data_IF_579937297608
#
_entry.id   IF_579937297608
#
_cell.length_a   1.000
_cell.length_b   1.000
_cell.length_c   1.000
_cell.angle_alpha   90.00
_cell.angle_beta   90.00
_cell.angle_gamma   90.00
#
_symmetry.space_group_name_H-M   'P 1'
#
loop_
_entity.id
_entity.type
_entity.pdbx_description
1 polymer ?
#
# COMPACT_ATOMS: atom_id res chain seq x y z
N UNK A 1 7.05 -10.76 -17.94
CA UNK A 1 7.16 -10.04 -16.25
C UNK A 1 7.76 -9.02 -16.33
N UNK A 2 8.89 -8.75 -17.27
CA UNK A 2 10.52 -7.39 -17.32
C UNK A 2 9.25 -6.26 -17.25
N UNK A 3 8.30 -5.76 -17.95
CA UNK A 3 7.45 -4.91 -18.44
C UNK A 3 6.54 -4.90 -16.60
N UNK A 4 6.39 -5.68 -15.94
CA UNK A 4 5.32 -5.74 -14.82
C UNK A 4 6.39 -5.18 -13.24
N UNK A 5 7.48 -5.97 -13.42
CA UNK A 5 8.22 -6.44 -12.06
C UNK A 5 8.75 -4.32 -12.10
N UNK A 6 8.85 -3.63 -13.16
CA UNK A 6 9.17 -1.92 -13.48
C UNK A 6 8.02 -1.37 -12.60
N UNK A 7 6.59 -1.98 -12.57
CA UNK A 7 5.51 -1.03 -11.13
C UNK A 7 6.29 -1.50 -10.34
N UNK A 8 6.48 -2.42 -9.37
CA UNK A 8 6.25 -3.11 -8.54
C UNK A 8 6.49 -2.10 -7.46
N UNK A 9 7.00 -1.29 -7.43
CA UNK A 9 7.44 -0.26 -6.31
C UNK A 9 6.27 0.51 -6.37
N UNK A 10 5.46 1.08 -7.36
CA UNK A 10 4.50 2.28 -7.32
C UNK A 10 2.97 1.27 -7.00
N UNK A 11 3.22 0.27 -7.50
CA UNK A 11 1.83 -0.62 -6.93
C UNK A 11 1.94 -0.74 -5.62
N UNK A 12 3.54 -0.76 -4.59
CA UNK A 12 3.46 -1.45 -3.27
C UNK A 12 2.85 -0.17 -2.54
N UNK A 13 3.37 1.22 -2.93
CA UNK A 13 3.69 2.62 -2.61
C UNK A 13 1.63 2.61 -2.46
N UNK A 14 0.49 2.50 -3.64
CA UNK A 14 -0.46 2.48 -3.55
C UNK A 14 -1.32 1.63 -2.37
N UNK A 15 -0.79 0.58 -2.48
CA UNK A 15 -1.18 -0.55 -1.49
C UNK A 15 -0.98 -0.19 0.57
N UNK A 16 0.50 0.50 0.23
CA UNK A 16 0.63 1.07 1.43
C UNK A 16 -0.22 2.35 1.77
N UNK A 17 -0.33 3.50 0.72
CA UNK A 17 -1.40 3.99 0.66
C UNK A 17 -2.66 3.79 1.35
N UNK A 18 -3.08 3.19 0.33
CA UNK A 18 -4.86 2.99 0.37
C UNK A 18 -5.09 1.76 1.55
N UNK A 19 -4.59 0.56 1.49
CA UNK A 19 -4.54 -0.82 2.47
C UNK A 19 -3.60 -0.63 3.43
N UNK A 20 -2.62 -0.06 3.91
CA UNK A 20 -2.07 0.30 4.66
C UNK A 20 -1.06 -1.03 5.24
N UNK A 21 -1.25 -1.78 4.10
CA UNK A 21 -0.14 -2.88 4.14
C UNK A 21 0.34 -3.32 3.12
N UNK A 22 1.70 -4.52 3.06
CA UNK A 22 2.58 -4.64 1.99
C UNK A 22 1.37 -5.55 1.36
N UNK A 23 1.37 -5.45 -0.46
CA UNK A 23 1.13 -6.26 -1.08
C UNK A 23 1.26 -7.64 -1.11
N UNK A 24 0.46 -9.19 -1.16
CA UNK A 24 0.24 -9.99 -1.48
C UNK A 24 0.67 -10.12 -2.74
N UNK A 25 1.91 -11.56 -3.14
CA UNK A 25 2.25 -11.35 -4.23
C UNK A 25 1.81 -11.56 -5.55
N UNK A 26 0.48 -12.21 -5.50
CA UNK A 26 -0.45 -12.45 -6.50
C UNK A 26 -1.08 -11.08 -7.18
N UNK A 27 -1.46 -10.36 -6.14
CA UNK A 27 -1.83 -9.12 -5.98
C UNK A 27 -1.07 -7.91 -6.74
N UNK A 28 0.21 -7.95 -6.12
CA UNK A 28 1.42 -7.15 -6.47
C UNK A 28 1.58 -7.34 -8.12
N UNK A 29 1.75 -8.99 -8.53
CA UNK A 29 1.90 -8.81 -9.59
C UNK A 29 1.27 -8.43 -10.65
N UNK A 30 -0.22 -8.71 -10.36
CA UNK A 30 -1.60 -8.16 -11.08
C UNK A 30 -1.74 -6.75 -11.39
N UNK A 31 -2.08 -6.13 -10.33
CA UNK A 31 -2.06 -4.86 -10.36
C UNK A 31 -0.76 -4.52 -11.30
N UNK A 32 0.31 -4.92 -11.05
CA UNK A 32 1.54 -3.79 -11.96
C UNK A 32 1.45 -4.21 -13.40
N UNK A 33 0.99 -5.82 -13.85
CA UNK A 33 0.75 -6.18 -14.90
C UNK A 33 -0.54 -5.31 -15.77
N UNK A 34 -1.34 -4.82 -14.57
CA UNK A 34 -2.74 -3.84 -15.32
C UNK A 34 -2.10 -2.48 -15.67
N UNK A 35 -0.66 -2.30 -14.58
CA UNK A 35 -0.09 -0.93 -14.93
C UNK A 35 0.59 -0.71 -16.22
N UNK A 36 1.27 -1.90 -16.51
CA UNK A 36 2.29 -2.40 -17.78
C UNK A 36 1.27 -2.09 -18.87
N UNK A 37 0.22 -2.56 -18.79
CA UNK A 37 -0.70 -2.62 -20.03
C UNK A 37 -1.20 -1.21 -20.36
N UNK A 38 -1.81 -0.55 -18.89
CA UNK A 38 -1.72 1.35 -19.30
C UNK A 38 -1.42 1.91 -19.53
N UNK A 39 0.16 2.07 -20.04
CA UNK A 39 1.24 2.59 -19.79
C UNK A 39 1.90 3.34 -18.67
N UNK A 40 1.43 2.86 -17.61
CA UNK A 40 1.78 3.36 -16.12
C UNK A 40 0.92 4.15 -15.70
N UNK A 41 -0.51 4.75 -16.28
CA UNK A 41 -1.80 4.77 -15.37
C UNK A 41 -2.32 3.70 -14.03
N UNK A 42 -1.82 4.51 -13.29
CA UNK A 42 -2.12 4.06 -12.05
C UNK A 42 -3.51 4.54 -11.07
N UNK A 43 -3.85 5.26 -11.67
CA UNK A 43 -5.35 5.62 -11.55
C UNK A 43 -6.72 4.73 -11.16
N UNK A 44 -6.52 4.42 -12.55
CA UNK A 44 -7.60 3.14 -12.55
C UNK A 44 -7.38 2.48 -11.64
N UNK A 45 -6.31 1.99 -11.50
CA UNK A 45 -5.59 1.04 -10.56
C UNK A 45 -5.98 1.17 -8.50
N UNK A 46 -5.88 2.62 -8.35
CA UNK A 46 -6.29 2.90 -7.25
C UNK A 46 -7.65 3.26 -7.12
N UNK A 47 -8.19 3.48 -8.08
CA UNK A 47 -10.32 3.50 -8.12
C UNK A 47 -10.89 2.45 -7.74
N UNK A 48 -9.97 0.83 -8.21
CA UNK A 48 -10.74 -0.22 -8.03
C UNK A 48 -10.13 -0.58 -6.56
N UNK A 49 -9.11 -0.22 -6.05
CA UNK A 49 -9.18 0.09 -4.61
C UNK A 49 -10.01 0.46 -3.95
N UNK A 50 -10.68 1.13 -3.98
CA UNK A 50 -11.68 2.24 -3.57
C UNK A 50 -12.85 1.10 -2.98
N UNK A 51 -13.04 0.37 -4.15
CA UNK A 51 -14.65 -0.62 -4.13
C UNK A 51 -14.22 -2.45 -3.81
N UNK A 52 -13.24 -2.29 -3.29
CA UNK A 52 -12.59 -3.92 -2.61
C UNK A 52 -13.30 -4.25 -1.79
N UNK A 53 -13.52 -5.60 -1.01
CA UNK A 53 -14.22 -6.09 -0.22
C UNK A 53 -12.97 -5.70 1.03
N UNK A 54 -11.74 -5.49 0.83
CA UNK A 54 -10.68 -4.88 1.86
C UNK A 54 -10.71 -3.44 1.98
N UNK A 55 -11.23 -2.33 1.19
CA UNK A 55 -11.66 -1.31 1.56
C UNK A 55 -12.74 -0.95 2.26
N UNK A 56 -13.63 -1.78 2.13
CA UNK A 56 -15.12 -2.29 2.62
C UNK A 56 -14.70 -2.35 3.80
N UNK A 57 -14.14 -3.62 4.54
CA UNK A 57 -13.48 -3.89 5.93
C UNK A 57 -12.51 -2.61 6.69
N UNK A 58 -11.72 -1.54 6.00
CA UNK A 58 -10.97 -1.18 6.50
C UNK A 58 -11.62 0.56 6.34
N UNK A 59 -12.21 1.04 5.58
CA UNK A 59 -12.94 1.90 5.89
C UNK A 59 -14.74 2.48 6.32
N UNK A 60 -15.02 1.07 6.11
CA UNK A 60 -16.73 0.89 5.76
C UNK A 60 -17.17 0.53 4.98
N UNK A 61 -18.23 0.25 4.93
CA UNK A 61 -19.69 -0.20 4.33
C UNK A 61 -19.33 1.32 1.90
N UNK A 62 -19.17 2.13 2.58
CA UNK A 62 -18.54 3.30 1.55
C UNK A 62 -17.83 3.83 2.14
N UNK A 63 -17.55 4.96 1.65
CA UNK A 63 -16.52 6.35 1.51
C UNK A 63 -17.28 7.18 1.20
N UNK A 64 -17.75 8.11 2.54
CA UNK A 64 -18.52 9.10 1.85
C UNK A 64 -17.61 10.17 2.54
N UNK A 65 -18.59 11.93 2.74
CA UNK A 65 -17.77 12.84 2.89
C UNK A 65 -17.78 12.80 4.65
N UNK A 66 -19.02 11.78 5.10
CA UNK A 66 -18.90 12.14 6.58
C UNK A 66 -17.38 11.35 7.11
N UNK A 67 -16.88 10.60 6.67
CA UNK A 67 -15.68 9.83 6.77
C UNK A 67 -14.76 9.95 5.79
N UNK A 68 -14.72 10.51 5.08
CA UNK A 68 -13.26 11.29 4.07
C UNK A 68 -12.65 11.24 5.02
N UNK A 69 -12.75 12.21 5.59
CA UNK A 69 -11.64 12.77 6.97
C UNK A 69 -10.97 11.71 7.33
N UNK A 70 -11.48 10.65 8.06
CA UNK A 70 -11.34 9.46 8.72
C UNK A 70 -9.90 8.85 7.97
N UNK A 71 -10.45 8.48 7.04
CA UNK A 71 -9.53 8.06 5.74
C UNK A 71 -8.72 8.41 5.47
N UNK A 72 -8.40 10.24 5.66
CA UNK A 72 -7.27 10.93 5.28
C UNK A 72 -6.41 11.01 6.25
N UNK A 73 -6.93 10.60 7.61
CA UNK A 73 -5.64 10.47 8.52
C UNK A 73 -5.36 9.38 8.55
N UNK A 74 -5.91 8.08 8.17
CA UNK A 74 -5.56 6.75 7.96
C UNK A 74 -4.48 6.70 7.15
N UNK A 75 -4.25 7.23 5.70
CA UNK A 75 -3.50 7.52 4.77
C UNK A 75 -2.01 7.95 5.33
N UNK A 76 -2.41 9.52 6.15
CA UNK A 76 -1.65 9.88 6.42
C UNK A 76 -0.76 9.41 7.58
N UNK A 77 -1.26 8.57 8.46
CA UNK A 77 -0.59 7.49 9.56
C UNK A 77 0.06 6.48 8.77
N UNK A 78 -0.75 5.91 8.24
CA UNK A 78 0.26 4.65 7.08
C UNK A 78 1.44 4.49 6.43
N UNK A 79 1.34 6.17 5.53
CA UNK A 79 2.64 6.38 4.97
C UNK A 79 3.58 7.29 5.34
N UNK A 80 3.37 7.82 6.40
CA UNK A 80 4.67 8.86 7.55
C UNK A 80 4.22 8.80 8.59
N UNK A 81 3.28 8.07 9.57
CA UNK A 81 3.49 7.82 10.96
C UNK A 81 3.13 9.08 11.31
N UNK A 82 2.48 10.05 11.01
CA UNK A 82 2.01 11.46 11.53
C UNK A 82 0.46 11.82 11.06
N UNK A 83 -0.17 12.41 11.94
CA UNK A 83 -1.49 13.16 11.40
C UNK A 83 -1.33 13.87 10.28
N UNK A 84 -2.43 14.55 9.14
CA UNK A 84 -2.39 15.19 8.78
C UNK A 84 -2.00 16.68 9.35
N UNK A 85 -2.25 17.90 8.56
CA UNK A 85 -2.18 19.23 9.19
C UNK A 85 -3.84 19.67 8.67
N UNK A 86 -4.49 20.35 9.61
CA UNK A 86 -5.79 20.55 9.83
C UNK A 86 -6.61 21.51 8.13
N UNK A 87 -5.13 22.26 7.43
CA UNK A 87 -5.88 22.77 6.62
C UNK A 87 -5.64 22.08 5.17
N UNK A 88 -4.39 21.52 5.30
CA UNK A 88 -4.52 20.00 4.14
C UNK A 88 -5.38 19.27 3.99
N UNK A 89 -5.79 18.30 5.34
CA UNK A 89 -6.72 17.64 5.38
C UNK A 89 -8.54 18.53 5.10
N UNK A 90 -8.66 19.43 5.28
CA UNK A 90 -9.79 20.33 4.63
C UNK A 90 -9.81 20.46 3.26
N UNK A 91 -8.66 20.51 2.62
CA UNK A 91 -8.76 20.71 1.42
C UNK A 91 -9.12 19.40 0.34
N UNK A 92 -8.45 18.40 1.07
CA UNK A 92 -9.02 17.16 0.57
C UNK A 92 -10.30 17.00 1.05
N UNK A 93 -11.33 17.12 2.09
CA UNK A 93 -12.33 16.64 2.27
C UNK A 93 -13.47 17.86 1.36
N UNK A 94 -12.97 19.30 1.84
CA UNK A 94 -13.90 20.04 0.62
C UNK A 94 -13.99 19.51 -0.83
N UNK A 95 -12.66 19.07 -1.72
CA UNK A 95 -12.94 18.69 -2.84
C UNK A 95 -13.16 17.49 -2.87
N UNK A 96 -13.23 16.36 -1.99
CA UNK A 96 -14.32 15.28 -2.10
C UNK A 96 -15.12 15.21 -1.78
N UNK A 97 -16.54 16.47 -1.33
CA UNK A 97 -17.63 16.89 -1.45
C UNK A 97 -17.90 17.55 -2.60
N UNK A 98 -16.95 18.15 -3.18
CA UNK A 98 -17.19 18.68 -4.67
C UNK A 98 -17.29 17.66 -6.03
N UNK A 99 -16.70 16.45 -5.68
CA UNK A 99 -16.76 15.55 -6.28
C UNK A 99 -15.59 15.83 -7.70
N UNK A 100 -14.57 16.58 -6.71
CA UNK A 100 -13.09 17.08 -7.51
C UNK A 100 -12.30 15.98 -7.25
N UNK A 101 -12.46 15.02 -6.29
CA UNK A 101 -11.53 14.20 -5.61
C UNK A 101 -12.00 13.04 -5.21
N UNK A 102 -11.69 11.47 -5.49
CA UNK A 102 -12.09 10.49 -4.92
C UNK A 102 -11.29 10.15 -3.92
N UNK A 103 -11.38 9.52 -2.81
CA UNK A 103 -10.63 8.66 -2.15
C UNK A 103 -9.22 7.86 -2.78
N UNK A 104 -9.32 7.38 -3.77
CA UNK A 104 -7.82 6.93 -4.45
C UNK A 104 -6.97 7.68 -5.06
N UNK A 105 -7.83 8.97 -5.72
CA UNK A 105 -7.26 10.49 -5.69
C UNK A 105 -6.03 10.85 -4.54
N UNK A 106 -7.19 11.63 -3.95
CA UNK A 106 -6.63 11.99 -2.42
C UNK A 106 -5.35 11.15 -2.49
N UNK A 107 -5.23 9.77 -1.89
CA UNK A 107 -4.06 8.74 -1.75
C UNK A 107 -3.22 9.00 -2.38
N UNK A 108 -3.41 9.24 -3.74
CA UNK A 108 -2.27 9.06 -4.98
C UNK A 108 -1.63 10.61 -4.65
N UNK A 109 -2.26 11.93 -4.44
CA UNK A 109 -2.37 12.45 -4.68
C UNK A 109 -1.22 13.26 -3.37
N UNK A 110 -1.62 12.68 -1.85
CA UNK A 110 -0.86 12.70 -0.93
C UNK A 110 0.37 11.62 -0.86
N UNK A 111 0.48 10.86 -1.67
CA UNK A 111 2.04 9.93 -1.81
C UNK A 111 2.98 10.74 -2.93
N UNK A 112 2.18 11.59 -4.19
CA UNK A 112 3.33 12.31 -4.88
C UNK A 112 3.63 13.63 -4.37
N UNK A 113 2.96 13.97 -3.59
CA UNK A 113 3.17 15.56 -2.77
C UNK A 113 4.37 15.28 -1.31
N UNK A 114 4.51 14.05 -0.93
CA UNK A 114 5.74 13.66 0.14
C UNK A 114 6.92 14.24 -0.27
N UNK A 115 7.26 14.79 0.86
CA UNK A 115 8.62 15.53 1.19
C UNK A 115 9.78 15.13 2.42
N UNK A 116 11.22 15.56 2.14
CA UNK A 116 11.96 15.58 3.21
C UNK A 116 11.44 14.06 4.01
N UNK A 117 11.25 13.88 5.47
CA UNK A 117 10.83 12.87 6.49
C UNK A 117 9.58 11.95 5.44
N UNK A 118 8.95 12.86 5.20
CA UNK A 118 7.52 12.03 4.55
C UNK A 118 8.20 11.29 3.23
N UNK A 119 8.96 11.35 2.45
CA UNK A 119 9.22 10.49 1.50
C UNK A 119 10.70 9.77 1.81
N UNK A 120 11.41 9.97 2.75
CA UNK A 120 11.79 8.75 3.21
C UNK A 120 10.90 7.38 3.96
N UNK A 121 10.26 7.89 4.68
CA UNK A 121 9.16 7.52 5.41
C UNK A 121 8.23 6.23 4.30
N UNK A 122 8.03 6.66 3.16
CA UNK A 122 7.54 6.00 1.75
C UNK A 122 8.49 5.01 1.61
N UNK A 123 9.67 5.50 1.19
CA UNK A 123 10.72 4.54 0.61
C UNK A 123 11.23 3.61 1.80
N UNK A 124 10.84 3.49 2.74
CA UNK A 124 11.67 2.68 4.00
C UNK A 124 10.50 1.85 3.95
N UNK A 125 9.21 2.28 3.88
CA UNK A 125 7.83 1.47 3.69
C UNK A 125 8.34 0.15 2.82
N UNK A 126 8.32 1.25 1.76
CA UNK A 126 8.72 0.37 -0.06
C UNK A 126 9.43 -0.74 0.17
N UNK A 127 10.36 -0.65 0.69
CA UNK A 127 11.67 -1.43 0.75
C UNK A 127 11.16 -2.46 1.87
N UNK A 128 10.54 -2.25 2.80
CA UNK A 128 10.42 -3.62 3.31
C UNK A 128 8.69 -4.23 3.02
N UNK A 129 8.15 -3.67 2.41
CA UNK A 129 7.03 -4.19 1.93
C UNK A 129 7.52 -5.03 0.33
N UNK A 130 7.91 -4.95 -0.15
CA UNK A 130 9.04 -5.68 -0.90
C UNK A 130 9.87 -7.06 -0.42
N UNK A 131 10.39 -6.43 0.64
CA UNK A 131 11.04 -8.08 1.14
C UNK A 131 9.49 -8.72 1.92
N UNK A 132 9.33 -8.30 2.26
CA UNK A 132 7.74 -9.09 2.76
C UNK A 132 7.25 -9.54 1.91
N UNK A 133 6.51 -9.08 0.86
CA UNK A 133 5.79 -9.84 -0.68
C UNK A 133 7.13 -10.98 -0.82
N UNK A 134 8.20 -10.91 -1.31
CA UNK A 134 9.53 -11.63 -1.62
C UNK A 134 9.59 -12.79 -0.76
N UNK A 135 9.11 -12.50 0.82
CA UNK A 135 9.52 -13.45 1.83
C UNK A 135 7.88 -14.37 1.67
N UNK A 136 6.78 -13.91 1.68
CA UNK A 136 5.88 -14.44 1.21
C UNK A 136 5.69 -15.78 0.10
N UNK A 137 6.12 -14.79 -1.09
CA UNK A 137 6.47 -15.69 -1.95
C UNK A 137 7.23 -16.80 -1.93
N UNK A 138 8.20 -16.30 -1.42
CA UNK A 138 9.58 -17.48 -1.46
C UNK A 138 10.41 -17.29 -2.46
N UNK A 139 9.91 -16.73 -4.17
CA UNK A 139 11.13 -16.20 -4.67
C UNK A 139 11.12 -15.31 -4.71
N UNK A 140 12.84 -14.82 -5.04
CA UNK A 140 13.02 -13.05 -5.76
C UNK A 140 11.99 -12.37 -6.34
N UNK A 141 11.94 -11.08 -6.31
CA UNK A 141 10.74 -10.49 -7.14
C UNK A 141 11.64 -10.11 -8.70
N UNK A 142 12.86 -10.67 -9.12
CA UNK A 142 13.05 -10.74 -10.37
C UNK A 142 12.77 -12.11 -11.01
N UNK A 143 12.38 -13.13 -10.13
CA UNK A 143 12.11 -14.55 -10.91
C UNK A 143 11.02 -14.69 -11.56
N UNK A 144 10.88 -15.21 -12.55
CA UNK A 144 10.02 -15.24 -13.89
C UNK A 144 8.80 -15.77 -13.39
N UNK A 145 8.77 -16.48 -11.88
CA UNK A 145 7.53 -16.91 -11.66
C UNK A 145 7.36 -16.13 -10.28
N UNK A 146 7.69 -15.57 -10.19
CA UNK A 146 7.16 -14.59 -8.83
C UNK A 146 5.87 -14.17 -8.84
N UNK A 147 4.95 -14.22 -7.72
CA UNK A 147 3.75 -13.68 -8.11
C UNK A 147 2.89 -14.88 -8.93
N UNK A 148 3.25 -16.07 -8.86
CA UNK A 148 2.57 -17.33 -9.73
C UNK A 148 2.38 -18.55 -8.73
N UNK A 149 1.31 -18.94 -9.49
CA UNK A 149 1.07 -20.33 -8.70
C UNK A 149 -0.21 -20.16 -7.63
N UNK A 150 -0.17 -21.80 -6.80
CA UNK A 150 -0.81 -22.04 -5.37
C UNK A 150 -0.12 -22.10 -4.38
N UNK A 151 1.26 -21.81 -4.40
CA UNK A 151 2.21 -22.89 -3.31
C UNK A 151 3.01 -21.42 -3.20
N UNK A 152 2.88 -20.88 -2.24
CA UNK A 152 4.39 -19.44 -1.15
C UNK A 152 4.78 -20.17 -0.43
N UNK A 153 5.63 -19.58 0.18
CA UNK A 153 6.75 -20.05 1.17
C UNK A 153 5.85 -20.05 2.49
N UNK A 154 5.06 -19.00 2.80
CA UNK A 154 3.83 -19.20 3.53
C UNK A 154 2.55 -18.80 3.25
N UNK A 155 1.51 -19.01 3.53
CA UNK A 155 -0.05 -18.95 3.52
C UNK A 155 -0.54 -17.38 3.91
N UNK A 156 -0.82 -16.36 3.04
CA UNK A 156 -0.92 -15.26 3.22
C UNK A 156 -2.30 -14.83 2.40
N UNK A 157 -3.03 -14.77 3.76
CA UNK A 157 -4.94 -14.37 2.90
C UNK A 157 -5.88 -13.89 4.09
N UNK A 158 -6.94 -13.33 3.59
CA UNK A 158 -8.01 -12.92 4.52
C UNK A 158 -7.40 -11.73 5.61
N UNK A 159 -8.61 -11.36 6.30
CA UNK A 159 -8.00 -10.13 6.87
C UNK A 159 -7.65 -10.24 8.25
N UNK A 160 -7.14 -11.58 8.64
CA UNK A 160 -6.20 -11.34 9.84
C UNK A 160 -4.79 -10.91 9.54
N UNK A 161 -4.48 -11.86 8.30
CA UNK A 161 -2.78 -11.33 8.05
C UNK A 161 -2.88 -9.78 7.68
N UNK A 162 -4.03 -9.23 7.35
CA UNK A 162 -4.03 -8.16 6.43
C UNK A 162 -3.66 -7.03 7.73
N UNK A 163 -4.40 -7.57 8.41
CA UNK A 163 -4.31 -6.59 9.99
C UNK A 163 -3.06 -6.72 10.79
N UNK A 164 -2.39 -8.25 10.32
CA UNK A 164 -1.45 -8.49 10.93
C UNK A 164 0.06 -7.43 10.16
N UNK A 165 0.02 -7.42 9.10
CA UNK A 165 0.96 -7.05 8.07
C UNK A 165 0.73 -5.72 8.15
N UNK A 166 -0.71 -4.92 8.23
CA UNK A 166 -0.91 -2.86 8.74
C UNK A 166 0.07 -2.99 10.24
N UNK A 167 -0.19 -3.63 11.08
CA UNK A 167 0.56 -3.70 12.24
C UNK A 167 1.88 -3.50 12.43
N UNK A 168 2.58 -4.62 11.55
CA UNK A 168 3.65 -4.52 11.00
C UNK A 168 4.49 -3.39 10.56
N UNK A 169 3.95 -3.04 9.23
CA UNK A 169 3.79 -1.61 8.44
C UNK A 169 4.33 -0.62 8.85
N UNK A 170 3.11 -0.57 9.87
CA UNK A 170 3.29 1.00 10.86
C UNK A 170 4.28 0.88 11.93
N UNK A 171 5.66 0.28 11.92
CA UNK A 171 6.33 0.46 12.93
C UNK A 171 7.64 0.69 11.98
N UNK A 172 7.66 0.50 10.81
CA UNK A 172 8.10 1.15 9.82
C UNK A 172 8.27 2.67 9.35
N UNK A 173 9.30 3.89 9.77
CA UNK A 173 9.13 5.14 9.93
C UNK A 173 10.33 5.83 8.62
N UNK A 174 10.32 7.18 8.54
CA UNK A 174 11.30 7.72 8.49
C UNK A 174 12.70 7.51 8.86
N UNK A 175 12.89 6.89 10.09
CA UNK A 175 13.91 6.70 11.00
C UNK A 175 14.37 5.14 10.20
N UNK A 176 15.88 4.85 9.95
CA UNK A 176 16.30 4.10 9.25
C UNK A 176 16.21 2.66 10.43
N UNK A 177 16.45 2.89 11.63
CA UNK A 177 16.74 1.97 13.00
C UNK A 177 15.18 1.29 12.37
N UNK A 178 14.14 1.85 12.31
CA UNK A 178 12.67 1.07 12.17
C UNK A 178 12.74 0.04 10.71
N UNK A 179 14.06 0.42 9.72
CA UNK A 179 14.07 -0.51 8.56
C UNK A 179 13.81 -2.60 9.07
N UNK A 180 13.57 -3.03 8.88
CA UNK A 180 13.47 -4.39 9.22
C UNK A 180 14.07 -5.12 8.14
N UNK A 181 15.00 -6.31 9.07
CA UNK A 181 16.60 -6.89 8.28
C UNK A 181 15.52 -8.12 7.66
N UNK A 182 16.26 -8.89 6.36
CA UNK A 182 15.45 -10.29 6.11
C UNK A 182 15.05 -10.84 7.19
N UNK A 183 16.13 -11.30 7.90
CA UNK A 183 15.72 -12.28 8.77
C UNK A 183 14.45 -11.79 9.76
N UNK A 184 14.26 -10.48 9.90
CA UNK A 184 12.86 -10.22 10.55
C UNK A 184 11.73 -10.42 10.09
N UNK A 185 12.11 -9.77 8.78
CA UNK A 185 10.76 -10.50 8.01
C UNK A 185 10.36 -11.20 7.89
N UNK A 186 10.98 -12.80 7.29
CA UNK A 186 11.02 -13.70 7.33
C UNK A 186 10.65 -14.59 8.91
N UNK A 187 10.44 -13.98 9.75
CA UNK A 187 10.58 -14.04 11.27
C UNK A 187 8.56 -13.49 11.56
N UNK A 188 8.50 -12.19 10.98
CA UNK A 188 7.34 -11.58 10.85
C UNK A 188 6.61 -12.50 9.82
N UNK A 189 6.39 -13.21 8.78
CA UNK A 189 6.12 -13.75 7.66
C UNK A 189 6.19 -15.31 8.26
N UNK A 190 6.60 -15.96 8.63
CA UNK A 190 6.28 -17.22 9.71
C UNK A 190 5.09 -17.22 10.61
N UNK A 191 5.50 -16.23 11.34
CA UNK A 191 4.28 -16.17 12.56
C UNK A 191 2.89 -15.53 12.34
N UNK A 192 2.40 -15.23 11.13
CA UNK A 192 1.37 -14.70 10.90
C UNK A 192 0.58 -15.80 11.09
#
# INVERSE_FOLDING_TARGET
>A
MAAASSYFDQVQKIYTAFYQRPADSGGLLFWSQMAAVNGGDLGKVIEEFATSEEATALYGSSITTANVGDVIDKIYMALFGRAADAPGKQFYVDGFAAGTFTAGKIAMNILDGAKNGDLIAIANKTAAANMFTAAVDGRSMTDAGFGTGKIFAVDYSGNADATAARTWLAKVKADSSTIPTASEVMATVANR
#
